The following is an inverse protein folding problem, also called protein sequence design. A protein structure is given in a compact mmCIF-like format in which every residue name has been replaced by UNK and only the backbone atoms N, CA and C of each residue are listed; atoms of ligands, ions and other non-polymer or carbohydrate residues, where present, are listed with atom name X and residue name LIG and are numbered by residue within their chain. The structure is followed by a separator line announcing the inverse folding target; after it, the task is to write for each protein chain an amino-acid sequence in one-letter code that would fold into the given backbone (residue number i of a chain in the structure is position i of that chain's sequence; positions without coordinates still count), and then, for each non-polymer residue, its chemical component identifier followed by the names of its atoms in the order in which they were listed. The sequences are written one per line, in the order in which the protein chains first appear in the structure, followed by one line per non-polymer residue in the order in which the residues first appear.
data_IF_992229094850
#
_entry.id   IF_992229094850
#
_cell.length_a   1.000
_cell.length_b   1.000
_cell.length_c   1.000
_cell.angle_alpha   90.00
_cell.angle_beta   90.00
_cell.angle_gamma   90.00
#
_symmetry.space_group_name_H-M   'P 1'
#
loop_
_entity.id
_entity.type
_entity.pdbx_description
1 polymer ?
#
# COMPACT_ATOMS: atom_id res chain seq x y z
N UNK A 1 36.71 -3.89 19.22
CA UNK A 1 36.14 -5.52 18.92
C UNK A 1 36.05 -5.67 17.31
N UNK A 2 37.54 -6.48 16.74
CA UNK A 2 37.16 -6.65 15.17
C UNK A 2 36.56 -8.09 15.39
N UNK A 3 35.11 -8.27 14.56
CA UNK A 3 34.16 -9.38 14.33
C UNK A 3 35.14 -10.40 13.31
N UNK A 4 35.44 -11.40 13.32
CA UNK A 4 36.34 -12.05 12.90
C UNK A 4 35.23 -13.33 12.01
N UNK A 5 34.73 -12.48 10.82
CA UNK A 5 33.35 -13.33 10.13
C UNK A 5 34.28 -14.22 9.37
N UNK A 6 34.08 -15.59 9.82
CA UNK A 6 34.31 -16.87 9.26
C UNK A 6 33.70 -17.15 7.97
N UNK A 7 34.58 -17.69 7.07
CA UNK A 7 34.24 -17.69 5.73
C UNK A 7 33.05 -18.63 5.24
N UNK A 8 32.36 -19.91 6.84
CA UNK A 8 30.97 -20.59 6.73
C UNK A 8 29.86 -19.54 6.83
N UNK A 9 29.96 -18.65 7.19
CA UNK A 9 29.52 -17.76 8.16
C UNK A 9 28.62 -16.73 6.82
N UNK A 10 30.11 -16.37 5.80
CA UNK A 10 29.90 -15.39 4.59
C UNK A 10 28.66 -16.11 3.78
N UNK A 11 29.25 -17.55 3.30
CA UNK A 11 28.40 -18.87 3.12
C UNK A 11 26.73 -18.85 3.27
N UNK A 12 26.82 -18.77 4.70
CA UNK A 12 25.48 -18.78 4.84
C UNK A 12 24.63 -17.53 4.95
N UNK A 13 25.78 -16.69 5.10
CA UNK A 13 24.33 -15.47 4.87
C UNK A 13 24.28 -15.18 3.17
N UNK A 14 25.32 -15.68 1.90
CA UNK A 14 24.90 -15.58 0.89
C UNK A 14 24.04 -15.96 0.76
N UNK A 15 23.67 -17.28 0.83
CA UNK A 15 22.50 -18.57 1.08
C UNK A 15 21.53 -17.89 1.22
N UNK A 16 21.13 -17.25 2.17
CA UNK A 16 19.89 -16.94 3.17
C UNK A 16 20.00 -15.56 2.33
N UNK A 17 20.51 -14.84 1.62
CA UNK A 17 19.93 -13.32 0.83
C UNK A 17 19.90 -14.00 -0.86
N UNK A 18 20.26 -15.09 -1.09
CA UNK A 18 19.84 -15.48 -2.73
C UNK A 18 18.44 -16.35 -2.53
N UNK A 19 17.95 -16.90 -0.76
CA UNK A 19 16.83 -17.40 -0.76
C UNK A 19 15.87 -16.51 -0.36
N UNK A 20 16.13 -14.92 -0.10
CA UNK A 20 14.84 -13.76 -0.16
C UNK A 20 14.95 -13.53 -1.66
N UNK A 21 14.32 -14.40 -2.90
CA UNK A 21 13.44 -13.75 -3.84
C UNK A 21 12.27 -13.36 -2.97
N UNK A 22 11.85 -12.28 -2.79
CA UNK A 22 10.51 -11.52 -2.76
C UNK A 22 9.59 -12.28 -4.01
N UNK A 23 9.25 -13.10 -4.16
CA UNK A 23 8.40 -13.82 -4.91
C UNK A 23 7.43 -12.27 -4.86
N UNK A 24 6.74 -11.74 -6.38
CA UNK A 24 6.18 -10.39 -6.87
C UNK A 24 4.56 -11.17 -6.43
N UNK A 25 3.61 -10.79 -6.23
CA UNK A 25 2.65 -11.18 -5.51
C UNK A 25 0.99 -10.38 -6.80
N UNK A 26 0.45 -11.76 -6.76
CA UNK A 26 -0.86 -11.70 -7.24
C UNK A 26 -1.90 -11.02 -6.69
N UNK A 27 -2.71 -10.42 -7.09
CA UNK A 27 -4.19 -9.87 -6.42
C UNK A 27 -4.26 -10.62 -5.27
N UNK A 28 -4.98 -11.74 -5.17
CA UNK A 28 -5.06 -12.52 -4.62
C UNK A 28 -3.84 -12.36 -2.78
N UNK A 29 -2.89 -12.38 -3.38
CA UNK A 29 -1.39 -12.85 -2.14
C UNK A 29 -1.12 -11.04 -1.59
N UNK A 30 -1.49 -10.42 -2.30
CA UNK A 30 -1.59 -8.65 -2.10
C UNK A 30 -2.74 -8.66 -0.83
N UNK A 31 -4.27 -8.76 -1.67
CA UNK A 31 -5.18 -8.81 -0.35
C UNK A 31 -4.47 -9.61 1.12
N UNK A 32 -4.15 -10.49 0.89
CA UNK A 32 -3.57 -11.71 2.20
C UNK A 32 -2.08 -10.81 2.81
N UNK A 33 -1.38 -10.42 1.90
CA UNK A 33 -0.32 -8.98 2.67
C UNK A 33 -1.11 -8.15 3.73
N UNK A 34 -1.91 -7.17 2.81
CA UNK A 34 -2.82 -6.10 3.36
C UNK A 34 -3.45 -6.45 4.66
N UNK A 35 -4.32 -7.69 4.46
CA UNK A 35 -5.28 -7.59 5.48
C UNK A 35 -4.62 -7.36 6.96
N UNK A 36 -3.01 -7.96 7.45
CA UNK A 36 -2.68 -7.48 9.16
C UNK A 36 -2.70 -6.02 9.19
N UNK A 37 -2.39 -5.04 8.07
CA UNK A 37 -2.00 -3.62 7.84
C UNK A 37 -3.38 -3.16 8.24
N UNK A 38 -4.52 -3.44 7.44
CA UNK A 38 -5.67 -2.83 7.42
C UNK A 38 -6.07 -3.10 8.73
N UNK A 39 -6.34 -4.00 9.18
CA UNK A 39 -6.77 -4.48 10.82
C UNK A 39 -5.93 -3.54 11.93
N UNK A 40 -4.71 -3.25 11.86
CA UNK A 40 -3.93 -2.39 12.53
C UNK A 40 -4.33 -0.66 12.52
N UNK A 41 -4.14 -0.78 11.04
CA UNK A 41 -4.95 0.60 10.97
C UNK A 41 -6.36 0.74 11.29
N UNK A 42 -7.45 -0.15 10.92
CA UNK A 42 -8.46 0.44 11.62
C UNK A 42 -8.86 0.62 13.30
N UNK A 43 -8.36 -0.52 14.23
CA UNK A 43 -8.10 -0.06 15.09
C UNK A 43 -7.15 1.07 15.28
N UNK A 44 -6.25 1.99 15.19
CA UNK A 44 -5.56 2.90 15.14
C UNK A 44 -6.32 3.64 15.15
N UNK A 45 -7.37 3.83 14.19
CA UNK A 45 -7.79 4.93 13.96
C UNK A 45 -9.32 5.17 14.28
N UNK A 46 -10.07 4.45 15.26
CA UNK A 46 -11.05 3.68 15.16
C UNK A 46 -12.20 3.74 14.36
N UNK A 47 -11.64 3.46 13.35
CA UNK A 47 -12.71 2.78 12.32
C UNK A 47 -14.03 2.23 12.56
N UNK A 48 -15.52 2.47 13.16
CA UNK A 48 -16.45 1.91 12.21
C UNK A 48 -16.50 0.63 11.62
N UNK A 49 -16.46 -0.68 11.85
CA UNK A 49 -16.97 -1.73 10.69
C UNK A 49 -17.64 -1.42 9.52
N UNK A 50 -19.09 -0.70 10.19
CA UNK A 50 -19.95 0.01 8.75
C UNK A 50 -19.36 0.48 8.00
N UNK A 51 -18.56 1.53 8.37
CA UNK A 51 -17.88 2.45 6.93
C UNK A 51 -16.87 1.86 6.49
N UNK A 52 -16.30 0.67 7.29
CA UNK A 52 -15.24 0.15 6.46
C UNK A 52 -16.13 -0.88 5.82
N UNK A 53 -16.74 -1.27 5.72
CA UNK A 53 -17.42 -2.30 4.87
C UNK A 53 -17.97 -1.42 3.94
N UNK A 54 -18.63 -0.53 4.03
CA UNK A 54 -19.31 0.63 2.94
C UNK A 54 -18.05 0.83 1.93
N UNK A 55 -17.00 1.26 2.53
CA UNK A 55 -16.05 1.86 1.53
C UNK A 55 -15.50 0.85 0.91
N UNK A 56 -15.73 -1.23 0.78
CA UNK A 56 -15.18 -2.32 0.37
C UNK A 56 -16.80 -2.63 -0.71
N UNK A 57 -17.40 -1.76 -0.41
CA UNK A 57 -18.82 -1.94 -1.39
C UNK A 57 -19.16 -0.70 -2.45
N UNK A 58 -17.87 0.07 -2.43
CA UNK A 58 -17.66 1.27 -3.38
C UNK A 58 -18.26 2.31 -2.99
N UNK A 59 -19.19 2.59 -1.83
CA UNK A 59 -19.22 3.32 -0.93
C UNK A 59 -18.29 4.06 0.38
N UNK A 60 -18.17 5.47 -0.05
CA UNK A 60 -17.08 5.66 0.53
C UNK A 60 -17.54 7.62 1.22
N UNK A 61 -18.23 6.86 2.98
CA UNK A 61 -18.31 8.19 3.59
C UNK A 61 -17.41 8.84 3.53
N UNK A 62 -17.28 10.11 3.69
CA UNK A 62 -16.49 11.01 4.36
C UNK A 62 -16.30 11.73 5.64
N UNK A 63 -15.74 10.19 6.37
CA UNK A 63 -15.40 10.22 7.92
C UNK A 63 -13.81 10.23 8.48
N UNK A 64 -13.35 11.05 8.91
CA UNK A 64 -12.25 12.06 9.54
C UNK A 64 -11.59 10.15 10.04
N UNK A 65 -12.31 9.22 10.18
CA UNK A 65 -11.38 8.34 10.87
C UNK A 65 -11.21 7.14 9.74
N UNK A 66 -12.16 6.97 8.54
CA UNK A 66 -11.95 6.66 7.45
C UNK A 66 -10.58 7.09 6.68
N UNK A 67 -10.74 8.63 6.62
CA UNK A 67 -9.88 9.26 5.28
C UNK A 67 -8.64 8.76 6.00
N UNK A 68 -8.46 9.13 7.31
CA UNK A 68 -6.60 8.59 8.00
C UNK A 68 -6.76 7.27 8.18
N UNK A 69 -7.55 6.05 7.78
CA UNK A 69 -7.23 4.55 7.83
C UNK A 69 -6.43 4.72 6.24
N UNK A 70 -7.15 5.19 5.44
CA UNK A 70 -5.75 4.94 4.24
C UNK A 70 -4.79 5.90 3.99
N UNK A 71 -4.33 6.95 5.33
CA UNK A 71 -3.61 7.46 4.94
C UNK A 71 -2.49 6.26 5.97
N UNK A 72 -3.35 6.18 6.85
CA UNK A 72 -2.76 5.22 7.84
C UNK A 72 -1.86 3.61 7.01
N UNK A 73 -2.58 3.29 6.04
CA UNK A 73 -2.35 2.04 5.03
C UNK A 73 -1.47 2.94 4.37
N UNK A 74 -1.03 3.68 3.47
CA UNK A 74 -0.62 4.17 2.79
C UNK A 74 1.23 4.50 3.34
N UNK A 75 0.96 4.91 4.14
CA UNK A 75 1.86 4.92 5.95
C UNK A 75 2.94 3.21 5.79
N UNK A 76 2.14 2.92 5.98
CA UNK A 76 2.77 1.47 6.68
C UNK A 76 3.30 0.46 5.21
N UNK A 77 1.90 1.22 4.25
CA UNK A 77 2.93 0.03 2.87
C UNK A 77 4.15 1.30 2.15
N UNK A 78 4.52 2.47 2.95
CA UNK A 78 6.17 3.18 2.79
C UNK A 78 5.71 4.16 1.21
N UNK A 79 4.30 4.35 1.01
CA UNK A 79 4.26 5.23 -0.40
C UNK A 79 4.18 6.35 0.37
N UNK A 80 4.30 6.76 1.26
CA UNK A 80 4.78 8.67 1.29
C UNK A 80 6.02 8.73 1.58
N UNK A 81 6.11 10.16 0.87
CA UNK A 81 7.71 10.66 1.14
C UNK A 81 7.68 10.97 2.73
N UNK A 82 9.04 11.62 2.66
CA UNK A 82 9.84 11.92 4.12
C UNK A 82 9.37 13.08 4.66
N UNK A 83 7.98 14.06 4.06
CA UNK A 83 6.97 14.78 4.14
C UNK A 83 5.49 14.64 4.97
N UNK A 84 5.73 13.53 5.17
CA UNK A 84 4.04 12.73 4.89
C UNK A 84 3.00 12.60 3.51
N UNK A 85 3.46 12.97 2.90
CA UNK A 85 2.71 12.89 1.86
C UNK A 85 2.60 11.74 0.78
N UNK A 86 1.82 11.74 -0.23
CA UNK A 86 1.73 10.31 -0.68
C UNK A 86 2.69 10.52 -2.11
N UNK A 87 3.39 9.69 -2.40
CA UNK A 87 4.76 9.82 -3.29
C UNK A 87 4.17 8.94 -4.69
N UNK A 88 3.99 9.68 -6.28
CA UNK A 88 4.00 8.35 -7.26
C UNK A 88 5.09 7.64 -7.22
N UNK A 89 6.53 8.39 -7.33
CA UNK A 89 7.69 7.74 -7.07
C UNK A 89 8.08 5.93 -6.05
N UNK A 90 7.33 6.33 -5.01
CA UNK A 90 7.23 5.28 -3.91
C UNK A 90 6.35 4.54 -4.15
N UNK A 91 4.36 5.04 -4.61
CA UNK A 91 4.40 4.11 -5.10
C UNK A 91 4.33 3.05 -6.24
N UNK A 92 5.43 3.22 -7.19
CA UNK A 92 6.09 2.82 -8.33
C UNK A 92 6.57 1.78 -7.84
N UNK A 93 7.75 2.08 -7.15
CA UNK A 93 8.86 1.21 -6.51
C UNK A 93 8.08 0.15 -5.12
N UNK A 94 6.82 0.65 -5.17
CA UNK A 94 6.17 -0.73 -4.05
C UNK A 94 5.51 -1.44 -5.15
N UNK A 95 5.32 -1.20 -6.74
CA UNK A 95 4.15 -1.81 -7.44
C UNK A 95 5.54 -2.75 -8.30
N UNK A 96 6.31 -2.31 -8.42
CA UNK A 96 8.19 -2.81 -9.08
C UNK A 96 8.23 -4.39 -8.40
N UNK A 97 8.08 -3.80 -6.45
CA UNK A 97 8.90 -4.64 -5.78
C UNK A 97 7.87 -5.70 -4.97
N UNK A 98 6.54 -5.29 -5.47
CA UNK A 98 5.29 -6.34 -4.84
C UNK A 98 5.07 -6.95 -5.50
N UNK A 99 4.36 -6.35 -7.13
CA UNK A 99 3.20 -6.22 -8.13
C UNK A 99 3.86 -7.15 -8.96
N UNK A 100 3.48 -8.79 -9.30
CA UNK A 100 3.85 -9.28 -10.58
C UNK A 100 3.53 -8.43 -11.94
N UNK A 101 4.36 -8.63 -13.00
CA UNK A 101 4.29 -8.10 -13.84
C UNK A 101 3.69 -7.73 -15.02
N UNK A 102 2.59 -8.62 -15.21
CA UNK A 102 0.95 -8.79 -15.71
C UNK A 102 0.23 -7.34 -15.22
N UNK A 103 0.32 -7.58 -13.89
CA UNK A 103 -0.57 -6.22 -13.23
C UNK A 103 -0.22 -4.98 -13.14
N UNK A 104 1.79 -4.91 -12.82
CA UNK A 104 2.32 -3.41 -12.48
C UNK A 104 1.92 -2.60 -13.42
N UNK A 105 2.06 -2.59 -15.02
CA UNK A 105 1.90 -1.43 -15.54
C UNK A 105 0.19 -1.02 -15.05
N UNK A 106 -0.76 -1.86 -15.39
CA UNK A 106 -2.06 -1.54 -15.01
C UNK A 106 -2.07 -0.51 -13.79
N UNK A 107 -1.71 -1.18 -12.57
CA UNK A 107 -1.73 -0.51 -11.27
C UNK A 107 -0.89 0.92 -11.37
N UNK A 108 0.37 1.05 -12.05
CA UNK A 108 1.06 2.31 -12.38
C UNK A 108 0.05 3.04 -13.15
N UNK A 109 -0.28 2.83 -14.21
CA UNK A 109 -1.61 3.66 -14.71
C UNK A 109 -2.36 4.46 -13.73
N UNK A 110 -3.26 3.91 -13.38
CA UNK A 110 -4.31 4.44 -12.06
C UNK A 110 -3.60 5.25 -11.22
N UNK A 111 -2.43 4.46 -10.79
CA UNK A 111 -1.90 5.26 -10.06
C UNK A 111 -1.61 7.07 -10.22
N UNK A 112 -0.66 6.46 -11.56
CA UNK A 112 -0.53 7.99 -12.34
C UNK A 112 -1.84 9.09 -12.38
N UNK A 113 -2.73 8.24 -13.19
CA UNK A 113 -4.18 9.24 -13.40
C UNK A 113 -4.62 9.56 -12.42
N UNK A 114 -5.07 9.10 -11.35
CA UNK A 114 -5.49 9.49 -10.10
C UNK A 114 -4.67 10.51 -9.12
N UNK A 115 -3.36 10.78 -9.76
CA UNK A 115 -2.15 11.58 -8.92
C UNK A 115 -2.57 12.80 -9.48
N UNK A 116 -2.48 12.51 -11.01
CA UNK A 116 -2.33 13.80 -11.74
C UNK A 116 -3.87 14.63 -11.63
N UNK A 117 -5.20 13.79 -11.69
CA UNK A 117 -6.04 14.57 -11.66
C UNK A 117 -6.92 14.97 -10.40
N UNK A 118 -6.29 14.10 -9.43
CA UNK A 118 -6.75 14.36 -7.77
C UNK A 118 -6.05 15.62 -7.55
N UNK A 119 -6.67 16.35 -6.89
CA UNK A 119 -7.06 17.98 -6.43
C UNK A 119 -5.63 18.13 -5.07
N UNK A 120 -4.67 18.27 -4.86
CA UNK A 120 -3.93 18.33 -3.84
C UNK A 120 -4.93 19.18 -2.94
N UNK A 121 -4.45 18.63 -1.62
CA UNK A 121 -5.01 18.83 -0.33
C UNK A 121 -4.52 19.41 0.57
N UNK A 122 -4.32 20.17 1.45
CA UNK A 122 -3.71 20.39 2.77
C UNK A 122 -3.31 18.99 3.97
N UNK A 123 -4.75 18.99 3.63
CA UNK A 123 -5.19 17.62 4.63
C UNK A 123 -4.42 16.36 4.16
N UNK A 124 -3.63 15.70 4.63
CA UNK A 124 -2.91 14.21 4.25
C UNK A 124 -3.96 13.24 4.09
N UNK A 125 -4.91 13.38 5.50
CA UNK A 125 -5.78 11.96 5.26
C UNK A 125 -7.12 12.29 4.03
N UNK A 126 -7.83 13.57 3.79
CA UNK A 126 -8.16 13.81 2.76
C UNK A 126 -7.52 13.85 1.17
N UNK A 127 -6.31 14.03 1.34
CA UNK A 127 -5.51 13.80 0.18
C UNK A 127 -5.24 12.10 -0.12
N UNK A 128 -5.11 11.26 0.95
CA UNK A 128 -5.04 9.85 0.56
C UNK A 128 -6.41 9.13 -0.19
N UNK A 129 -7.60 9.70 0.94
CA UNK A 129 -8.20 9.65 0.54
C UNK A 129 -9.30 9.62 -0.84
N UNK A 130 -8.84 10.95 -1.14
CA UNK A 130 -9.38 11.02 -2.56
C UNK A 130 -8.85 10.45 -3.73
N UNK A 131 -7.35 10.51 -3.58
CA UNK A 131 -6.50 9.16 -4.41
C UNK A 131 -6.96 7.70 -4.36
N UNK A 132 -7.26 6.87 -3.07
CA UNK A 132 -8.19 5.95 -3.08
C UNK A 132 -9.61 5.69 -3.75
N UNK A 133 -10.47 6.65 -3.51
CA UNK A 133 -11.52 6.77 -4.22
C UNK A 133 -11.67 7.21 -5.73
N UNK A 134 -10.82 7.58 -6.58
CA UNK A 134 -10.48 7.83 -7.64
C UNK A 134 -9.77 6.41 -8.25
N UNK A 135 -9.10 5.87 -7.63
CA UNK A 135 -8.22 4.56 -7.78
C UNK A 135 -9.53 3.48 -8.20
N UNK A 136 -10.17 3.22 -7.14
CA UNK A 136 -11.58 2.60 -6.95
C UNK A 136 -12.59 2.93 -8.49
N UNK A 137 -12.58 4.49 -8.24
CA UNK A 137 -13.75 4.20 -9.29
C UNK A 137 -13.27 4.35 -10.76
N UNK A 138 -11.83 4.04 -10.95
CA UNK A 138 -11.04 4.16 -12.31
C UNK A 138 -11.12 2.18 -12.30
N UNK A 139 -10.70 1.59 -11.64
CA UNK A 139 -11.17 -0.29 -11.55
C UNK A 139 -11.07 -0.54 -10.33
N UNK A 140 -11.95 -0.76 -9.56
CA UNK A 140 -12.17 -1.41 -8.36
C UNK A 140 -12.15 -3.01 -8.63
N UNK A 141 -11.50 -3.43 -9.79
CA UNK A 141 -11.20 -5.09 -9.86
C UNK A 141 -9.76 -5.30 -9.05
N UNK A 142 -9.31 -4.07 -9.22
CA UNK A 142 -7.70 -4.12 -8.59
C UNK A 142 -7.58 -3.93 -6.88
N UNK A 143 -8.70 -3.69 -6.08
CA UNK A 143 -8.58 -3.48 -5.09
C UNK A 143 -8.44 -4.23 -4.17
N UNK A 144 -7.44 -4.53 -3.60
CA UNK A 144 -6.50 -5.35 -2.34
C UNK A 144 -7.46 -5.35 -1.10
N UNK A 145 -8.10 -4.40 -0.70
CA UNK A 145 -8.67 -3.73 0.69
C UNK A 145 -10.00 -4.59 0.84
N UNK A 146 -10.90 -5.01 -0.06
CA UNK A 146 -11.65 -5.88 0.06
C UNK A 146 -11.64 -6.99 1.42
N UNK A 147 -12.94 -7.88 1.55
CA UNK A 147 -12.96 -8.41 2.57
C UNK A 147 -12.35 -9.70 1.42
#
# INVERSE_FOLDING_TARGET
MKLKVSGSIIFILSIYLLSVQCAKMNLDELKKMVKPISSSCKKKNNVPEDLLLASYAGVFPREKSLMCYYKCLATMLKLMNKQGQFSLDKMFNQVDLLVVEELAPRVKQIAKDCYDQTPKRDDTCEYTYDLVVCAYNTDSSLSVFSR
#
